data_IF_279101423563
#
_entry.id   IF_279101423563
#
_cell.length_a   1.000
_cell.length_b   1.000
_cell.length_c   1.000
_cell.angle_alpha   90.00
_cell.angle_beta   90.00
_cell.angle_gamma   90.00
#
_symmetry.space_group_name_H-M   'P 1'
#
loop_
_entity.id
_entity.type
_entity.pdbx_description
1 polymer ?
#
# COMPACT_ATOMS: atom_id res chain seq x y z
N UNK A 1 0.53 3.56 10.01
CA UNK A 1 -0.57 3.00 9.49
C UNK A 1 -1.01 3.16 7.93
N UNK A 2 -1.36 2.17 7.39
CA UNK A 2 -1.71 2.34 5.63
C UNK A 2 -3.42 2.22 5.55
N UNK A 3 -3.90 2.30 4.49
CA UNK A 3 -4.85 2.59 4.04
C UNK A 3 -4.77 1.31 3.02
N UNK A 4 -5.98 0.15 3.37
CA UNK A 4 -6.46 -0.72 2.52
C UNK A 4 -7.94 -1.07 2.07
N UNK A 5 -8.40 -1.60 0.82
CA UNK A 5 -9.37 -1.88 0.22
C UNK A 5 -9.76 -2.97 1.04
N UNK A 6 -10.90 -3.55 1.62
CA UNK A 6 -11.38 -5.38 1.74
C UNK A 6 -11.84 -5.35 0.49
N UNK A 7 -12.64 -6.67 1.11
CA UNK A 7 -13.11 -7.59 0.14
C UNK A 7 -14.51 -6.94 -0.87
N UNK A 8 -14.58 -6.00 0.56
CA UNK A 8 -16.00 -5.18 -0.32
C UNK A 8 -15.67 -4.17 -1.34
N UNK A 9 -15.09 -3.55 -1.62
CA UNK A 9 -14.41 -2.21 -2.17
C UNK A 9 -14.46 -1.67 -0.88
N UNK A 10 -14.27 -1.31 -0.06
CA UNK A 10 -14.01 -0.40 1.27
C UNK A 10 -12.53 -0.21 1.40
N UNK A 11 -12.74 1.09 1.72
CA UNK A 11 -11.24 1.91 2.74
C UNK A 11 -11.52 1.17 4.13
N UNK A 12 -10.52 0.73 4.60
CA UNK A 12 -10.12 0.65 5.82
C UNK A 12 -8.80 1.23 6.32
N UNK A 13 -8.50 1.45 7.51
CA UNK A 13 -7.22 2.53 8.04
C UNK A 13 -6.51 0.80 8.79
N UNK A 14 -5.42 0.59 8.39
CA UNK A 14 -4.57 -0.56 9.05
C UNK A 14 -4.01 0.07 9.63
N UNK A 15 -3.21 -1.01 11.14
CA UNK A 15 -2.04 -0.59 12.02
C UNK A 15 -0.98 -1.34 11.01
N UNK A 16 0.34 -0.80 10.70
CA UNK A 16 1.25 -1.97 10.23
C UNK A 16 3.24 -1.17 11.34
N UNK A 17 3.59 -2.18 11.23
CA UNK A 17 4.71 -2.24 11.96
C UNK A 17 5.90 -1.87 10.99
N UNK A 18 6.45 -0.44 10.73
CA UNK A 18 7.23 -0.21 9.57
C UNK A 18 8.67 -0.67 10.24
N UNK A 19 9.60 -1.62 10.19
CA UNK A 19 10.79 -1.75 10.58
C UNK A 19 12.17 -0.80 9.67
N UNK A 20 12.10 -0.59 8.51
CA UNK A 20 12.73 0.64 7.76
C UNK A 20 12.48 1.34 6.81
N UNK A 21 12.16 2.49 6.89
CA UNK A 21 12.45 3.70 5.68
C UNK A 21 13.46 4.22 5.17
N UNK A 22 13.25 4.00 3.74
CA UNK A 22 14.25 4.82 2.59
C UNK A 22 14.03 5.24 1.43
N UNK A 23 14.23 6.74 1.61
CA UNK A 23 14.09 7.55 -0.12
C UNK A 23 12.71 6.83 -0.44
N UNK A 24 11.43 7.28 0.23
CA UNK A 24 9.84 7.13 -0.23
C UNK A 24 9.60 5.85 -0.10
N UNK A 25 10.20 4.80 0.03
CA UNK A 25 9.99 2.95 0.57
C UNK A 25 9.97 2.80 2.11
N UNK A 26 8.84 1.86 2.29
CA UNK A 26 8.78 1.54 3.84
C UNK A 26 8.99 0.07 3.87
N UNK A 27 9.83 -0.97 4.41
CA UNK A 27 9.41 -2.18 4.55
C UNK A 27 8.27 -2.38 6.03
N UNK A 28 7.89 -3.07 5.93
CA UNK A 28 6.42 -3.41 6.66
C UNK A 28 6.93 -4.88 7.42
N UNK A 29 7.50 -5.05 8.62
CA UNK A 29 7.13 -6.71 9.03
C UNK A 29 5.62 -7.11 9.35
N UNK A 30 4.94 -6.25 10.11
CA UNK A 30 3.68 -6.71 10.33
C UNK A 30 2.68 -5.81 9.77
N UNK A 31 1.23 -6.43 10.03
CA UNK A 31 -0.04 -5.34 9.80
C UNK A 31 -1.00 -5.44 8.51
N UNK A 32 0.09 -6.23 7.65
CA UNK A 32 -0.64 -6.40 6.01
C UNK A 32 -0.18 -8.32 5.71
N UNK A 33 -0.78 -8.50 4.89
CA UNK A 33 -1.10 -10.02 4.10
C UNK A 33 -0.75 -9.92 3.12
N UNK A 34 -0.16 -11.26 2.33
CA UNK A 34 0.03 -11.21 1.34
C UNK A 34 -1.45 -11.57 0.00
N UNK A 35 -1.84 -10.53 -0.79
CA UNK A 35 -3.27 -9.94 -1.54
C UNK A 35 -4.06 -8.90 -0.83
N UNK A 36 -3.33 -8.43 0.22
CA UNK A 36 -3.64 -7.04 0.50
C UNK A 36 -3.33 -6.03 -0.35
N UNK A 37 -4.96 -5.20 -0.58
CA UNK A 37 -4.71 -4.13 -1.66
C UNK A 37 -4.46 -2.85 -0.97
N UNK A 38 -3.46 -2.79 -0.95
CA UNK A 38 -2.59 -1.02 0.50
C UNK A 38 -2.84 0.17 -1.31
N UNK A 39 -3.42 0.84 -1.14
CA UNK A 39 -3.59 2.55 -1.66
C UNK A 39 -2.43 3.08 -1.26
N UNK A 40 -1.95 3.89 -2.18
CA UNK A 40 -0.54 4.41 -2.61
C UNK A 40 -0.64 6.22 -2.42
N UNK A 41 -1.99 6.18 -3.28
CA UNK A 41 -1.95 7.42 -3.41
C UNK A 41 -3.34 8.28 -3.26
N UNK A 42 -3.72 9.25 -3.98
CA UNK A 42 -5.32 9.62 -3.77
C UNK A 42 -6.30 9.72 -3.10
N UNK A 43 -6.00 9.76 -1.68
CA UNK A 43 -6.70 9.25 -0.79
C UNK A 43 -7.72 11.00 -0.41
N UNK A 44 -7.04 12.05 -1.16
CA UNK A 44 -7.36 13.46 -0.57
C UNK A 44 -9.23 13.68 -0.07
N UNK A 45 -10.29 12.50 -0.50
CA UNK A 45 -11.85 12.52 -0.34
C UNK A 45 -11.99 11.46 0.31
N UNK A 46 -11.11 10.08 0.23
CA UNK A 46 -11.64 9.14 0.76
C UNK A 46 -11.70 9.05 2.12
N UNK A 47 -12.78 8.48 3.00
CA UNK A 47 -13.15 8.34 4.44
C UNK A 47 -13.30 6.70 4.60
N UNK A 48 -12.90 6.19 5.87
CA UNK A 48 -13.06 4.60 6.21
C UNK A 48 -14.14 4.50 6.15
N UNK A 49 -14.69 3.26 5.46
CA UNK A 49 -15.84 2.84 5.31
C UNK A 49 -16.24 3.39 4.10
N UNK A 50 -15.50 3.91 3.24
CA UNK A 50 -16.43 4.67 2.19
C UNK A 50 -16.11 3.20 0.69
N UNK A 51 -16.72 3.09 -0.03
CA UNK A 51 -16.62 2.23 -1.25
C UNK A 51 -16.00 2.88 -2.03
N UNK A 52 -14.76 2.06 -2.87
CA UNK A 52 -13.86 2.94 -3.72
C UNK A 52 -13.21 2.14 -4.65
N UNK A 53 -13.35 2.66 -5.95
CA UNK A 53 -12.52 2.04 -6.91
C UNK A 53 -11.17 2.56 -7.15
N UNK A 54 -10.40 1.15 -7.09
CA UNK A 54 -9.13 1.32 -7.20
C UNK A 54 -8.50 1.31 -8.35
N UNK A 55 -7.86 2.08 -9.50
CA UNK A 55 -6.53 1.01 -10.69
C UNK A 55 -5.34 0.41 -9.81
N UNK A 56 -5.13 -0.45 -10.62
CA UNK A 56 -3.93 -0.97 -10.22
C UNK A 56 -2.67 -0.58 -11.36
N UNK A 57 -1.77 0.05 -10.31
CA UNK A 57 -1.04 0.63 -10.97
C UNK A 57 0.54 -0.10 -11.00
N UNK A 58 0.41 -1.02 -12.45
CA UNK A 58 1.36 -2.56 -12.46
C UNK A 58 3.03 -1.59 -12.75
N UNK A 59 2.85 -0.34 -12.82
CA UNK A 59 4.42 0.11 -13.35
C UNK A 59 4.89 0.41 -11.98
N UNK A 60 4.10 1.23 -10.83
CA UNK A 60 4.70 1.37 -9.77
C UNK A 60 5.31 0.40 -8.67
N UNK A 61 4.39 -1.24 -9.18
CA UNK A 61 4.43 -2.20 -8.62
C UNK A 61 5.61 -2.64 -9.10
N UNK A 62 6.19 -2.65 -10.57
CA UNK A 62 7.53 -3.30 -10.75
C UNK A 62 8.35 -2.57 -10.55
N UNK A 63 8.50 -0.78 -10.25
CA UNK A 63 9.52 0.06 -9.64
C UNK A 63 9.93 -0.69 -8.26
N UNK A 64 8.84 -0.47 -7.32
CA UNK A 64 8.42 -1.27 -5.82
C UNK A 64 9.00 -2.72 -6.11
N UNK A 65 8.67 -3.50 -6.58
CA UNK A 65 9.83 -5.00 -6.73
C UNK A 65 11.08 -4.52 -7.24
N UNK A 66 11.55 -3.75 -7.78
CA UNK A 66 13.01 -3.82 -8.78
C UNK A 66 13.72 -3.39 -7.45
N UNK A 67 13.36 -2.07 -6.77
CA UNK A 67 14.17 -1.70 -5.72
C UNK A 67 13.88 -2.34 -4.17
N UNK A 68 12.76 -2.96 -3.83
CA UNK A 68 12.95 -3.77 -2.60
C UNK A 68 14.07 -5.31 -3.46
N UNK A 69 14.45 -5.24 -4.70
CA UNK A 69 15.61 -6.63 -5.21
C UNK A 69 16.41 -5.77 -5.22
N UNK A 70 16.92 -4.39 -4.46
CA UNK A 70 18.16 -3.60 -4.44
C UNK A 70 18.23 -3.39 -5.45
N UNK A 71 17.80 -3.35 -7.07
CA UNK A 71 18.26 -2.92 -8.44
C UNK A 71 18.13 -1.39 -8.77
N UNK A 72 17.27 -0.72 -7.78
CA UNK A 72 17.79 1.05 -8.32
C UNK A 72 18.50 1.72 -7.93
N UNK A 73 20.13 1.49 -7.60
CA UNK A 73 21.10 1.91 -7.26
C UNK A 73 22.34 2.66 -8.56
#
# INVERSE_FOLDING_TARGET
EVYLIGEDDRLYRQQVVVEFQQRGIAAISAGISEGDRVILDDLAYAIAGMRVIAGHYQELQNELLNTAKGSSL
#
